data_IF_064496897161
#
_entry.id   IF_064496897161
#
_cell.length_a   1.000
_cell.length_b   1.000
_cell.length_c   1.000
_cell.angle_alpha   90.00
_cell.angle_beta   90.00
_cell.angle_gamma   90.00
#
_symmetry.space_group_name_H-M   'P 1'
#
loop_
_entity.id
_entity.type
_entity.pdbx_description
1 polymer ?
#
# COMPACT_ATOMS: atom_id res chain seq x y z
N UNK A 1 5.32 25.73 11.85
CA UNK A 1 5.61 24.76 13.24
C UNK A 1 4.49 24.15 13.67
N UNK A 2 4.01 23.38 13.81
CA UNK A 2 2.61 22.47 14.58
C UNK A 2 2.24 23.24 15.68
N UNK A 3 1.11 23.46 15.55
CA UNK A 3 0.43 24.16 16.78
C UNK A 3 -0.32 22.94 17.21
N UNK A 4 0.08 23.83 18.68
CA UNK A 4 -0.61 22.56 20.13
C UNK A 4 -1.91 22.91 20.21
N UNK A 5 -2.64 21.66 20.03
CA UNK A 5 -4.21 21.29 20.10
C UNK A 5 -4.93 22.57 21.00
N UNK A 6 -6.36 23.52 20.75
CA UNK A 6 -6.92 23.96 22.08
C UNK A 6 -7.30 23.25 22.53
N UNK A 7 -7.85 23.88 23.81
CA UNK A 7 -8.63 23.15 24.81
C UNK A 7 -9.79 22.47 25.05
N UNK A 8 -10.28 22.83 23.54
CA UNK A 8 -11.34 21.83 22.96
C UNK A 8 -10.94 21.35 22.34
N UNK A 9 -10.36 21.52 21.34
CA UNK A 9 -9.84 20.09 20.69
C UNK A 9 -9.40 19.18 21.45
N UNK A 10 -8.45 19.42 22.68
CA UNK A 10 -8.12 18.36 23.36
C UNK A 10 -9.25 17.46 24.05
N UNK A 11 -10.00 18.43 24.49
CA UNK A 11 -11.48 17.70 24.91
C UNK A 11 -12.00 17.03 23.90
N UNK A 12 -12.10 17.45 22.74
CA UNK A 12 -13.09 16.73 21.99
C UNK A 12 -12.10 15.17 21.22
N UNK A 13 -10.56 15.11 21.16
CA UNK A 13 -9.93 14.48 20.84
C UNK A 13 -10.16 12.79 22.25
N UNK A 14 -10.78 13.52 23.25
CA UNK A 14 -10.39 12.50 24.19
C UNK A 14 -11.32 11.74 24.28
N UNK A 15 -12.49 12.58 23.94
CA UNK A 15 -14.15 12.14 23.52
C UNK A 15 -14.20 11.12 22.88
N UNK A 16 -13.92 11.62 21.61
CA UNK A 16 -13.83 10.40 20.33
C UNK A 16 -12.90 9.52 20.58
N UNK A 17 -11.79 9.78 21.13
CA UNK A 17 -10.89 8.48 21.56
C UNK A 17 -11.76 7.53 22.88
N UNK A 18 -12.23 7.71 23.32
CA UNK A 18 -13.48 7.17 24.52
C UNK A 18 -14.37 6.13 23.68
N UNK A 19 -15.12 6.81 22.62
CA UNK A 19 -15.63 6.18 22.00
C UNK A 19 -15.36 5.31 20.95
N UNK A 20 -14.18 5.37 20.76
CA UNK A 20 -13.54 4.49 19.76
C UNK A 20 -12.89 3.41 20.66
N UNK A 21 -12.79 3.07 21.80
CA UNK A 21 -12.22 2.04 22.88
C UNK A 21 -13.49 1.28 23.35
N UNK A 22 -14.74 2.34 23.15
CA UNK A 22 -16.19 1.76 23.63
C UNK A 22 -16.70 0.74 22.50
N UNK A 23 -16.45 0.87 21.39
CA UNK A 23 -16.70 0.37 20.17
C UNK A 23 -15.44 -0.60 20.02
N UNK A 24 -13.70 -0.83 20.55
CA UNK A 24 -13.71 -2.01 20.97
C UNK A 24 -12.34 -1.73 19.44
N UNK A 25 -12.19 -1.11 19.50
CA UNK A 25 -11.19 -0.28 18.33
C UNK A 25 -9.55 -0.30 19.36
N UNK A 26 -8.40 -0.96 18.67
CA UNK A 26 -7.07 -0.97 19.53
C UNK A 26 -6.38 -0.35 18.95
N UNK A 27 -5.72 0.97 19.03
CA UNK A 27 -4.76 1.71 18.20
C UNK A 27 -3.46 1.88 18.69
N UNK A 28 -2.73 2.76 18.16
CA UNK A 28 -1.50 3.12 18.77
C UNK A 28 -2.15 4.83 19.35
N UNK A 29 -1.22 5.23 19.79
CA UNK A 29 -1.12 6.88 20.73
C UNK A 29 -1.25 7.81 19.26
N UNK A 30 -2.37 8.11 19.30
CA UNK A 30 -2.07 9.06 18.34
C UNK A 30 -2.24 10.76 18.65
N UNK A 31 -1.09 11.35 17.99
CA UNK A 31 -1.22 13.07 18.36
C UNK A 31 -1.49 13.57 17.35
N UNK A 32 -2.12 14.81 17.64
CA UNK A 32 -2.95 15.26 16.64
C UNK A 32 -2.53 17.16 16.72
N UNK A 33 -1.79 17.35 15.23
CA UNK A 33 -1.22 18.67 14.91
C UNK A 33 -2.00 19.35 14.33
N UNK A 34 -2.69 20.56 14.82
CA UNK A 34 -3.05 21.52 13.91
C UNK A 34 -2.26 22.53 13.20
N UNK A 35 -2.41 22.46 11.52
CA UNK A 35 -1.37 22.80 10.48
C UNK A 35 -2.43 23.96 9.56
N UNK A 36 -2.38 24.66 9.16
CA UNK A 36 -2.45 25.73 8.25
C UNK A 36 -2.99 24.93 6.71
N UNK A 37 -3.37 25.76 5.87
CA UNK A 37 -3.70 25.17 4.60
C UNK A 37 -2.53 24.57 3.74
N UNK A 38 -1.24 25.83 3.99
CA UNK A 38 -0.24 25.69 3.05
C UNK A 38 0.88 24.78 3.64
N UNK A 39 1.00 24.75 4.90
CA UNK A 39 1.49 23.72 5.73
C UNK A 39 1.05 21.76 5.48
N UNK A 40 -0.39 21.99 5.97
CA UNK A 40 -0.75 20.75 4.87
C UNK A 40 -0.50 20.46 3.41
N UNK A 41 -0.65 21.10 2.73
CA UNK A 41 -0.34 20.55 1.39
C UNK A 41 1.45 20.42 1.47
N UNK A 42 1.66 21.20 2.24
CA UNK A 42 3.81 21.03 2.09
C UNK A 42 3.91 19.13 2.75
N UNK A 43 3.21 18.92 3.80
CA UNK A 43 3.21 17.46 4.92
C UNK A 43 2.96 16.06 3.44
N UNK A 44 1.31 16.62 3.04
CA UNK A 44 0.80 16.01 2.15
C UNK A 44 1.93 16.13 0.65
N UNK A 45 2.81 17.23 -0.01
CA UNK A 45 3.86 16.76 -1.04
C UNK A 45 4.94 15.97 -0.27
N UNK A 46 5.04 15.87 0.88
CA UNK A 46 6.28 14.69 1.34
C UNK A 46 5.74 13.53 1.79
N UNK A 47 4.62 12.85 1.29
CA UNK A 47 3.46 12.00 1.97
C UNK A 47 3.44 11.84 3.00
N UNK A 48 3.13 12.37 3.96
CA UNK A 48 2.93 12.51 5.22
C UNK A 48 3.59 12.78 6.18
N UNK A 49 5.36 13.07 5.75
CA UNK A 49 6.12 13.37 6.35
C UNK A 49 6.68 14.75 6.39
N UNK A 50 7.01 15.02 7.45
CA UNK A 50 7.61 16.73 7.66
C UNK A 50 8.41 16.67 7.00
N UNK A 51 9.78 16.17 7.45
CA UNK A 51 10.80 16.01 6.45
C UNK A 51 11.17 15.08 5.68
N UNK A 52 11.53 15.67 4.38
CA UNK A 52 11.79 14.26 3.11
C UNK A 52 13.59 14.88 2.82
N UNK A 53 14.70 14.09 1.89
CA UNK A 53 15.69 15.07 1.10
C UNK A 53 15.34 15.69 0.12
N UNK A 54 16.29 16.37 -0.07
CA UNK A 54 16.22 17.68 -0.80
C UNK A 54 15.60 17.22 -2.05
N UNK A 55 14.68 17.58 -3.33
CA UNK A 55 14.47 17.21 -4.55
C UNK A 55 13.37 17.60 -4.69
N UNK A 56 13.57 18.19 -6.27
CA UNK A 56 12.35 18.91 -7.11
C UNK A 56 10.60 18.22 -7.03
N UNK A 57 10.83 16.96 -7.60
CA UNK A 57 9.57 16.14 -7.22
C UNK A 57 8.75 16.64 -6.04
N UNK A 58 9.57 17.18 -4.76
CA UNK A 58 8.37 17.37 -4.03
C UNK A 58 8.13 19.49 -4.18
N UNK A 59 8.33 20.09 -4.72
CA UNK A 59 8.35 21.17 -5.31
C UNK A 59 6.99 21.29 -6.55
N UNK A 60 7.24 19.72 -6.97
CA UNK A 60 6.45 19.85 -8.45
C UNK A 60 4.87 19.33 -7.86
N UNK A 61 4.51 18.49 -6.73
CA UNK A 61 3.61 17.39 -5.99
C UNK A 61 3.18 18.44 -5.02
N UNK A 62 3.91 19.42 -4.39
CA UNK A 62 3.15 20.56 -3.72
C UNK A 62 2.19 21.33 -4.70
N UNK A 63 2.77 22.11 -5.91
CA UNK A 63 2.07 23.01 -6.68
C UNK A 63 1.05 22.36 -7.47
N UNK A 64 0.88 20.81 -7.52
CA UNK A 64 0.16 20.47 -8.13
C UNK A 64 -1.25 19.88 -7.42
N UNK A 65 -1.06 19.63 -5.64
CA UNK A 65 -1.93 19.32 -5.09
C UNK A 65 -2.37 20.74 -4.52
N UNK A 66 -1.85 21.79 -4.51
CA UNK A 66 -2.56 23.39 -3.85
C UNK A 66 -3.32 23.67 -4.95
N UNK A 67 -2.97 23.32 -6.36
CA UNK A 67 -3.85 23.99 -7.37
C UNK A 67 -5.06 23.42 -7.40
N UNK A 68 -4.84 22.06 -7.35
CA UNK A 68 -6.40 20.65 -7.26
C UNK A 68 -7.00 21.14 -6.20
N UNK A 69 -6.45 21.64 -5.32
CA UNK A 69 -7.19 22.42 -3.74
C UNK A 69 -7.87 23.41 -3.76
N UNK A 70 -7.26 24.45 -4.73
CA UNK A 70 -7.57 25.97 -4.79
C UNK A 70 -8.57 25.83 -6.32
N UNK A 71 -8.52 24.74 -6.88
CA UNK A 71 -9.68 24.49 -8.00
C UNK A 71 -10.95 23.94 -7.17
N UNK A 72 -10.92 23.36 -5.95
CA UNK A 72 -12.14 22.44 -5.37
C UNK A 72 -12.31 20.92 -5.77
N UNK A 73 -11.07 20.98 -6.42
CA UNK A 73 -11.26 19.41 -7.22
C UNK A 73 -11.01 18.32 -6.10
N UNK A 74 -10.12 18.47 -5.34
CA UNK A 74 -9.80 17.72 -4.12
C UNK A 74 -9.41 18.02 -2.67
N UNK A 75 -10.11 17.85 -1.75
CA UNK A 75 -9.57 18.13 -0.32
C UNK A 75 -8.81 17.13 0.31
N UNK A 76 -8.50 17.24 0.90
CA UNK A 76 -7.74 16.24 2.38
C UNK A 76 -8.38 16.36 3.48
N UNK A 77 -8.60 15.71 3.58
CA UNK A 77 -9.93 15.90 5.06
C UNK A 77 -8.77 15.10 6.35
N UNK A 78 -8.05 14.01 5.98
CA UNK A 78 -7.18 13.52 6.64
C UNK A 78 -6.29 13.75 6.41
N UNK A 79 -4.70 13.04 6.99
CA UNK A 79 -3.18 12.86 6.65
C UNK A 79 -2.86 11.99 8.17
N UNK A 80 -2.46 10.78 8.28
CA UNK A 80 -2.31 10.13 9.00
C UNK A 80 -0.50 9.50 8.71
N UNK A 81 0.12 9.30 9.76
CA UNK A 81 1.58 8.43 9.63
C UNK A 81 1.09 7.47 10.38
N UNK A 82 1.30 6.17 9.89
CA UNK A 82 1.61 5.42 10.49
C UNK A 82 2.97 4.77 11.41
N UNK A 83 3.16 5.51 12.73
CA UNK A 83 4.15 5.34 13.25
C UNK A 83 3.80 5.05 14.62
N UNK A 84 4.69 4.73 15.73
CA UNK A 84 4.22 4.58 17.24
C UNK A 84 5.23 5.76 18.19
N UNK A 85 4.31 7.12 18.48
CA UNK A 85 3.19 7.07 18.19
C UNK A 85 3.06 7.50 16.73
N UNK A 86 1.32 7.31 16.14
CA UNK A 86 0.83 8.06 15.46
C UNK A 86 0.85 9.67 15.34
N UNK A 87 0.70 9.65 14.15
CA UNK A 87 1.18 11.56 13.68
C UNK A 87 -0.05 11.67 12.80
N UNK A 88 -1.20 12.68 13.39
CA UNK A 88 -2.33 13.07 12.40
C UNK A 88 -2.51 14.71 12.20
N UNK A 89 -2.21 14.85 11.25
CA UNK A 89 -2.45 16.39 11.20
C UNK A 89 -4.10 17.26 11.11
N UNK A 90 -4.51 17.89 11.47
CA UNK A 90 -5.87 18.91 11.36
C UNK A 90 -5.87 20.24 10.54
N UNK A 91 -6.69 20.45 9.68
CA UNK A 91 -6.89 21.58 8.99
C UNK A 91 -7.19 22.94 10.01
N UNK A 92 -6.56 23.47 10.55
CA UNK A 92 -6.71 24.66 11.06
C UNK A 92 -8.70 25.46 10.98
N UNK A 93 -8.53 25.59 9.65
CA UNK A 93 -10.14 25.87 8.83
C UNK A 93 -11.48 24.93 9.21
N UNK A 94 -11.36 23.89 9.80
CA UNK A 94 -11.86 23.24 10.04
C UNK A 94 -13.45 23.32 10.77
N UNK A 95 -14.50 22.85 11.05
CA UNK A 95 -15.49 23.23 11.25
C UNK A 95 -15.25 21.92 13.22
N UNK A 96 -15.94 22.56 13.64
CA UNK A 96 -16.27 21.34 14.76
C UNK A 96 -16.12 19.97 14.16
N UNK A 97 -17.60 19.99 13.84
CA UNK A 97 -18.24 18.52 13.17
C UNK A 97 -17.19 17.85 12.04
N UNK A 98 -15.92 18.96 11.44
CA UNK A 98 -15.04 18.37 10.71
C UNK A 98 -14.26 17.53 11.51
N UNK A 99 -13.84 18.32 12.45
CA UNK A 99 -12.75 17.98 13.44
C UNK A 99 -13.30 16.43 14.02
N UNK A 100 -14.71 16.64 14.32
CA UNK A 100 -15.18 14.80 15.31
C UNK A 100 -14.78 14.22 13.72
N UNK A 101 -15.41 14.34 13.07
CA UNK A 101 -15.20 13.49 11.71
C UNK A 101 -13.76 12.69 11.33
N UNK A 102 -13.19 13.72 11.27
CA UNK A 102 -11.53 13.47 10.97
C UNK A 102 -10.54 12.68 12.37
N UNK A 103 -10.76 13.10 13.28
CA UNK A 103 -10.31 12.41 14.82
C UNK A 103 -11.19 10.85 14.41
N UNK A 104 -12.61 10.68 14.57
CA UNK A 104 -12.99 9.45 14.35
C UNK A 104 -12.45 8.52 13.20
N UNK A 105 -11.99 9.25 11.94
CA UNK A 105 -11.39 8.61 10.97
C UNK A 105 -10.19 8.25 11.28
N UNK A 106 -9.20 8.92 11.55
CA UNK A 106 -7.84 8.60 11.91
C UNK A 106 -7.73 7.82 13.36
N UNK A 107 -8.51 7.71 13.98
CA UNK A 107 -8.84 6.28 15.49
C UNK A 107 -8.69 5.13 14.80
N UNK A 108 -10.02 5.12 13.65
CA UNK A 108 -10.17 3.73 12.79
C UNK A 108 -9.00 3.33 12.20
N UNK A 109 -8.12 4.64 11.18
CA UNK A 109 -6.65 4.42 10.42
C UNK A 109 -6.10 3.53 11.25
N UNK A 110 -5.79 4.09 12.80
CA UNK A 110 -4.66 3.57 13.60
C UNK A 110 -4.87 2.29 14.25
N UNK A 111 -6.56 2.23 14.37
CA UNK A 111 -6.54 0.91 14.80
C UNK A 111 -6.50 -0.30 13.46
N UNK A 112 -6.44 0.09 12.16
CA UNK A 112 -5.75 -0.61 10.96
C UNK A 112 -4.94 -0.79 10.85
N UNK A 113 -3.74 -0.37 11.05
CA UNK A 113 -2.40 0.20 10.87
C UNK A 113 -1.58 -1.16 11.87
N UNK A 114 -2.39 -1.00 13.29
CA UNK A 114 -1.99 -1.79 14.69
C UNK A 114 -2.55 -3.27 14.39
N UNK A 115 -3.31 -3.13 13.87
CA UNK A 115 -4.08 -4.93 13.65
C UNK A 115 -3.84 -5.69 12.41
N UNK A 116 -3.64 -5.11 11.14
CA UNK A 116 -3.45 -5.74 9.90
C UNK A 116 -2.31 -6.49 9.85
N UNK A 117 -2.25 -7.48 9.14
CA UNK A 117 -0.97 -8.42 9.23
C UNK A 117 0.11 -7.44 8.40
N UNK A 118 -0.66 -7.14 7.53
CA UNK A 118 0.26 -6.65 6.22
C UNK A 118 1.17 -5.14 6.68
N UNK A 119 0.96 -4.95 7.72
CA UNK A 119 1.67 -4.05 8.38
C UNK A 119 2.34 -4.39 9.47
N UNK A 120 2.42 -5.28 10.08
CA UNK A 120 3.16 -6.02 11.15
C UNK A 120 4.90 -5.77 10.92
N UNK A 121 4.90 -5.69 9.97
CA UNK A 121 6.47 -5.09 9.52
C UNK A 121 6.90 -3.93 8.83
N UNK A 122 6.17 -3.32 9.06
CA UNK A 122 6.21 -1.67 8.87
C UNK A 122 7.47 -0.93 9.74
N UNK A 123 7.80 -0.31 9.48
CA UNK A 123 8.99 0.58 10.53
C UNK A 123 8.39 1.33 11.13
N UNK A 124 8.02 1.30 12.69
CA UNK A 124 6.97 2.63 13.42
C UNK A 124 7.78 3.18 13.89
N UNK A 125 9.19 3.69 13.25
CA UNK A 125 10.29 4.97 13.42
C UNK A 125 10.27 5.42 12.07
N UNK A 126 9.56 5.48 11.41
CA UNK A 126 9.51 6.14 10.10
C UNK A 126 10.00 7.33 9.93
N UNK A 127 9.51 8.07 10.80
CA UNK A 127 9.88 9.47 10.93
C UNK A 127 11.13 9.77 11.28
N UNK A 128 11.46 9.24 11.94
CA UNK A 128 13.48 8.98 12.36
C UNK A 128 14.12 8.81 10.85
N UNK A 129 13.95 7.46 10.45
CA UNK A 129 14.41 7.42 9.47
C UNK A 129 14.55 8.20 8.18
N UNK A 130 13.47 8.59 7.89
CA UNK A 130 13.25 9.66 6.87
C UNK A 130 14.24 10.77 7.13
N UNK A 131 13.97 11.43 8.50
CA UNK A 131 15.18 12.54 8.67
C UNK A 131 16.76 11.68 8.56
N UNK A 132 17.14 10.53 9.07
CA UNK A 132 18.33 10.26 8.81
C UNK A 132 18.81 10.25 7.05
N UNK A 133 17.99 9.73 6.03
CA UNK A 133 17.89 9.38 4.56
C UNK A 133 18.13 11.03 4.14
N UNK A 134 17.04 11.87 4.76
CA UNK A 134 17.70 13.17 4.20
C UNK A 134 18.57 14.27 4.83
N UNK A 135 19.27 13.65 5.84
CA UNK A 135 20.76 14.30 6.70
C UNK A 135 21.66 13.56 5.49
N UNK A 136 21.83 12.30 5.15
CA UNK A 136 22.56 11.26 4.37
C UNK A 136 22.51 12.00 2.96
N UNK A 137 21.48 12.16 2.50
CA UNK A 137 21.45 12.84 1.06
C UNK A 137 21.91 14.22 0.89
N UNK A 138 21.70 15.27 1.82
CA UNK A 138 22.64 16.36 1.79
C UNK A 138 23.70 16.36 2.05
N UNK A 139 24.40 15.47 2.81
CA UNK A 139 25.76 15.26 3.34
C UNK A 139 26.70 14.33 1.53
N UNK A 140 25.85 13.69 1.11
CA UNK A 140 26.03 13.56 -0.53
C UNK A 140 26.56 14.54 -0.88
N UNK A 141 24.79 15.46 -1.28
CA UNK A 141 24.97 16.68 -2.70
C UNK A 141 26.46 17.64 -2.30
N UNK A 142 26.88 18.14 -0.71
CA UNK A 142 27.49 18.72 -0.31
C UNK A 142 28.92 17.73 -0.79
N UNK A 143 29.32 16.63 -0.90
CA UNK A 143 30.20 15.85 -1.11
C UNK A 143 30.43 15.97 -2.71
N UNK A 144 29.50 15.36 -3.33
CA UNK A 144 29.63 15.35 -5.07
C UNK A 144 28.90 16.16 -5.98
N UNK A 145 28.10 17.09 -5.18
CA UNK A 145 27.16 17.72 -5.93
C UNK A 145 26.24 17.77 -6.22
N UNK A 146 25.44 18.83 -6.49
CA UNK A 146 23.69 18.66 -5.85
C UNK A 146 22.81 17.97 -7.69
N UNK A 147 23.23 18.16 -8.32
CA UNK A 147 23.04 17.55 -9.83
C UNK A 147 23.37 15.88 -9.36
N UNK A 148 24.41 16.17 -9.77
CA UNK A 148 25.11 14.58 -9.54
C UNK A 148 24.40 13.51 -8.69
N UNK A 149 24.13 14.15 -7.41
CA UNK A 149 23.13 13.00 -6.29
C UNK A 149 22.16 13.14 -6.77
N UNK A 150 20.81 14.66 -7.10
CA UNK A 150 19.66 14.89 -7.61
C UNK A 150 19.22 13.85 -9.23
N UNK A 151 20.46 13.81 -9.53
CA UNK A 151 19.96 12.71 -11.11
C UNK A 151 19.70 11.50 -11.18
N UNK A 152 20.96 11.11 -9.55
CA UNK A 152 21.20 9.52 -8.93
C UNK A 152 19.41 9.18 -8.78
N UNK A 153 19.23 10.12 -7.53
CA UNK A 153 17.90 9.94 -7.00
C UNK A 153 16.78 10.13 -8.03
N UNK A 154 16.52 10.38 -8.96
CA UNK A 154 16.03 10.56 -10.41
C UNK A 154 15.69 9.18 -10.72
N UNK A 155 17.06 9.08 -10.98
CA UNK A 155 17.18 7.43 -11.80
C UNK A 155 16.57 6.03 -10.49
N UNK A 156 16.67 6.14 -9.46
CA UNK A 156 16.37 5.51 -8.34
C UNK A 156 14.94 5.72 -7.83
N UNK A 157 13.81 6.91 -8.29
CA UNK A 157 12.52 6.95 -8.19
C UNK A 157 11.69 6.60 -9.30
N UNK A 158 12.81 6.56 -10.67
CA UNK A 158 12.02 5.81 -12.08
C UNK A 158 11.68 4.35 -11.79
N UNK A 159 12.31 3.61 -10.89
CA UNK A 159 12.36 2.31 -10.56
C UNK A 159 11.95 1.64 -9.12
N UNK A 160 11.65 2.93 -8.07
CA UNK A 160 11.14 2.88 -6.75
C UNK A 160 9.78 1.55 -6.84
N UNK A 161 9.23 1.72 -7.76
CA UNK A 161 7.92 0.44 -8.12
C UNK A 161 8.21 -0.96 -8.34
N UNK A 162 9.64 -0.95 -8.46
CA UNK A 162 10.41 -2.73 -9.18
C UNK A 162 10.78 -3.07 -7.65
N UNK A 163 9.97 -3.21 -7.05
CA UNK A 163 10.37 -4.10 -5.73
C UNK A 163 9.91 -5.28 -5.59
N UNK A 164 9.48 -6.32 -4.50
CA UNK A 164 8.50 -7.36 -4.38
C UNK A 164 8.02 -6.90 -3.38
N UNK A 165 6.87 -7.27 -3.78
CA UNK A 165 5.54 -6.76 -2.47
C UNK A 165 5.30 -7.47 -1.98
N UNK A 166 5.30 -9.25 -2.86
CA UNK A 166 5.41 -10.62 -1.99
C UNK A 166 6.16 -10.67 -1.06
N UNK A 167 7.63 -10.38 -1.41
CA UNK A 167 8.59 -10.97 -0.45
C UNK A 167 9.87 -10.06 -0.05
N UNK A 168 9.08 -9.25 1.00
CA UNK A 168 9.82 -8.35 1.60
C UNK A 168 11.28 -8.85 1.88
N UNK A 169 12.48 -7.64 2.00
CA UNK A 169 14.18 -8.21 2.47
C UNK A 169 13.74 -8.48 3.95
N UNK A 170 13.16 -8.39 4.85
CA UNK A 170 13.58 -8.83 5.85
C UNK A 170 12.68 -10.97 5.72
N UNK A 171 12.01 -11.10 4.89
CA UNK A 171 11.85 -12.86 4.50
C UNK A 171 12.54 -12.77 3.83
N UNK A 172 14.24 -12.56 3.22
CA UNK A 172 15.04 -12.93 2.31
C UNK A 172 16.46 -13.62 3.18
N UNK A 173 16.44 -12.82 4.30
CA UNK A 173 17.49 -12.76 5.02
C UNK A 173 17.39 -14.70 5.27
N UNK A 174 16.95 -15.05 5.57
CA UNK A 174 16.87 -16.59 6.18
C UNK A 174 16.99 -17.65 4.69
N UNK A 175 17.40 -17.25 3.57
CA UNK A 175 17.31 -18.38 2.31
C UNK A 175 19.17 -17.79 1.87
N UNK A 176 19.81 -17.37 1.91
CA UNK A 176 21.27 -17.05 1.68
C UNK A 176 21.81 -17.89 2.59
N UNK A 177 21.30 -19.26 3.01
CA UNK A 177 21.59 -20.85 3.48
C UNK A 177 22.18 -21.72 2.52
N UNK A 178 23.45 -22.14 2.12
CA UNK A 178 24.23 -22.70 1.48
C UNK A 178 23.32 -23.44 0.29
N UNK A 179 23.93 -23.28 -0.84
CA UNK A 179 23.45 -23.96 -2.54
C UNK A 179 24.49 -24.07 -2.59
N UNK A 180 25.01 -25.53 -2.41
CA UNK A 180 26.36 -25.92 -3.66
C UNK A 180 27.61 -24.86 -4.04
N UNK A 181 28.49 -25.47 -3.88
CA UNK A 181 29.50 -25.69 -4.55
C UNK A 181 29.49 -26.95 -5.49
N UNK A 182 29.08 -26.80 -6.94
CA UNK A 182 29.29 -27.59 -7.62
C UNK A 182 30.58 -27.81 -8.05
N UNK A 183 31.02 -28.37 -7.88
CA UNK A 183 32.26 -29.32 -8.77
C UNK A 183 32.88 -29.00 -9.83
N UNK A 184 33.57 -27.89 -10.25
CA UNK A 184 34.02 -27.70 -11.16
C UNK A 184 34.17 -28.64 -12.61
N UNK A 185 34.05 -29.39 -13.20
CA UNK A 185 34.41 -30.49 -13.79
C UNK A 185 35.71 -29.67 -14.93
N UNK A 186 36.89 -30.22 -14.19
CA UNK A 186 37.96 -29.95 -15.33
C UNK A 186 38.23 -30.55 -17.04
N UNK A 187 38.84 -29.72 -17.54
CA UNK A 187 39.20 -30.73 -18.95
C UNK A 187 39.46 -31.67 -19.19
N UNK A 188 38.74 -32.94 -19.97
CA UNK A 188 39.06 -34.30 -19.93
C UNK A 188 40.64 -34.48 -20.22
N UNK A 189 41.05 -35.00 -19.25
CA UNK A 189 42.79 -35.83 -19.30
C UNK A 189 42.49 -37.16 -19.86
N UNK A 190 42.65 -37.57 -20.95
CA UNK A 190 43.34 -38.87 -21.53
C UNK A 190 44.35 -39.99 -20.32
N UNK A 191 44.15 -41.24 -19.72
CA UNK A 191 45.06 -41.25 -19.00
C UNK A 191 46.40 -41.98 -19.79
N UNK A 192 47.20 -41.33 -19.69
CA UNK A 192 49.10 -41.66 -20.06
C UNK A 192 49.80 -41.67 -18.83
N UNK A 193 50.97 -42.12 -19.58
CA UNK A 193 52.28 -42.69 -19.31
C UNK A 193 53.07 -41.46 -19.00
N UNK A 194 54.23 -41.04 -18.54
CA UNK A 194 54.35 -39.79 -18.19
C UNK A 194 55.55 -39.66 -18.77
N UNK A 195 56.04 -40.18 -19.59
CA UNK A 195 56.82 -40.04 -21.10
C UNK A 195 55.82 -38.93 -22.25
N UNK A 196 54.45 -40.18 -22.15
CA UNK A 196 53.89 -39.74 -23.50
C UNK A 196 52.85 -38.30 -23.25
N UNK A 197 52.73 -38.20 -21.76
CA UNK A 197 51.97 -36.88 -21.21
C UNK A 197 51.82 -35.89 -22.26
N UNK A 198 53.08 -35.59 -22.20
CA UNK A 198 53.04 -33.76 -23.82
C UNK A 198 52.47 -34.31 -24.78
N UNK A 199 52.46 -35.36 -25.56
CA UNK A 199 51.95 -36.12 -26.63
C UNK A 199 50.61 -36.24 -26.85
N UNK A 200 50.40 -36.72 -26.20
CA UNK A 200 48.64 -37.45 -25.34
C UNK A 200 47.71 -35.89 -24.87
N UNK A 201 48.40 -35.07 -24.23
CA UNK A 201 47.36 -34.28 -23.52
C UNK A 201 48.52 -32.70 -23.73
N UNK A 202 48.79 -32.59 -25.38
CA UNK A 202 49.25 -30.85 -25.11
C UNK A 202 49.09 -30.01 -24.22
N UNK A 203 49.72 -29.51 -24.02
CA UNK A 203 49.29 -28.34 -23.04
C UNK A 203 48.78 -26.72 -23.47
N UNK A 204 48.34 -26.97 -24.93
CA UNK A 204 48.14 -25.82 -25.91
C UNK A 204 46.43 -26.09 -25.82
N UNK A 205 46.39 -27.78 -26.56
CA UNK A 205 45.04 -27.81 -26.65
C UNK A 205 44.25 -28.27 -24.72
N UNK A 206 45.11 -28.43 -24.70
CA UNK A 206 44.59 -28.08 -23.06
C UNK A 206 44.21 -26.93 -22.13
N UNK A 207 44.73 -26.10 -22.88
CA UNK A 207 44.46 -24.62 -22.63
C UNK A 207 43.41 -24.05 -23.33
N UNK A 208 43.17 -24.22 -24.09
CA UNK A 208 42.25 -24.18 -25.17
C UNK A 208 41.05 -24.71 -24.66
N UNK A 209 40.66 -26.50 -24.59
CA UNK A 209 39.70 -26.82 -23.53
C UNK A 209 39.49 -25.95 -22.54
N UNK A 210 40.20 -25.38 -22.05
CA UNK A 210 40.25 -24.78 -20.66
C UNK A 210 39.62 -23.26 -21.03
N UNK A 211 39.98 -22.80 -21.93
CA UNK A 211 39.20 -21.51 -22.07
C UNK A 211 38.14 -21.74 -22.93
N UNK A 212 37.66 -22.48 -23.71
CA UNK A 212 36.11 -23.26 -24.41
C UNK A 212 35.19 -23.68 -23.13
N UNK A 213 35.81 -24.14 -22.42
CA UNK A 213 35.03 -24.65 -21.14
C UNK A 213 35.03 -23.88 -20.32
N UNK A 214 35.76 -22.43 -19.78
CA UNK A 214 35.17 -21.35 -18.95
C UNK A 214 34.50 -20.56 -20.21
N UNK A 215 34.60 -20.49 -21.11
CA UNK A 215 33.57 -19.74 -22.15
C UNK A 215 31.88 -19.87 -22.19
N UNK A 216 31.92 -21.29 -22.36
CA UNK A 216 31.02 -21.91 -21.99
C UNK A 216 30.28 -22.11 -20.77
N UNK A 217 31.24 -22.21 -19.95
CA UNK A 217 30.63 -22.30 -18.61
C UNK A 217 30.03 -20.85 -18.01
N UNK A 218 30.82 -19.96 -18.75
CA UNK A 218 30.37 -17.99 -19.24
C UNK A 218 29.20 -18.32 -19.51
N UNK A 219 29.02 -18.88 -20.64
CA UNK A 219 27.16 -18.77 -21.64
C UNK A 219 26.41 -19.40 -20.84
N UNK A 220 26.39 -20.69 -20.23
CA UNK A 220 26.08 -21.33 -18.94
C UNK A 220 25.33 -20.35 -18.21
N UNK A 221 26.63 -19.60 -17.30
CA UNK A 221 25.57 -18.87 -16.54
C UNK A 221 24.74 -17.83 -16.82
N UNK A 222 23.85 -18.50 -16.34
CA UNK A 222 22.09 -17.30 -16.69
C UNK A 222 22.36 -16.56 -15.53
N UNK A 223 22.67 -15.08 -15.58
CA UNK A 223 22.94 -13.79 -15.00
C UNK A 223 21.57 -12.98 -14.86
N UNK A 224 20.47 -12.55 -13.73
CA UNK A 224 20.96 -14.07 -12.36
C UNK A 224 21.00 -15.43 -12.86
N UNK A 225 21.03 -15.84 -11.60
CA UNK A 225 21.08 -17.82 -11.73
C UNK A 225 19.87 -17.90 -11.25
N UNK A 226 18.75 -16.92 -10.96
CA UNK A 226 17.13 -17.19 -10.39
C UNK A 226 16.86 -16.08 -11.05
N UNK A 227 15.25 -15.92 -11.34
CA UNK A 227 14.98 -14.27 -12.04
C UNK A 227 14.15 -13.30 -10.63
N UNK A 228 14.82 -12.87 -10.51
CA UNK A 228 15.08 -11.76 -9.21
C UNK A 228 13.59 -10.61 -9.50
N UNK A 229 12.32 -10.93 -8.56
CA UNK A 229 11.72 -9.94 -8.61
C UNK A 229 11.99 -8.46 -8.66
N UNK A 230 12.69 -7.95 -7.35
CA UNK A 230 13.68 -6.70 -6.41
C UNK A 230 14.31 -6.75 -7.29
N UNK A 231 13.66 -5.48 -8.26
CA UNK A 231 15.05 -4.32 -9.66
C UNK A 231 15.72 -4.00 -8.74
N UNK A 232 15.40 -3.75 -7.70
CA UNK A 232 16.33 -2.32 -6.93
C UNK A 232 16.90 -3.24 -5.83
N UNK A 233 17.10 -4.39 -5.44
CA UNK A 233 17.75 -5.34 -4.25
C UNK A 233 19.38 -5.75 -5.45
N UNK A 234 18.54 -6.42 -7.05
CA UNK A 234 19.33 -6.82 -7.88
C UNK A 234 20.58 -5.40 -8.55
N UNK A 235 19.95 -4.77 -8.82
CA UNK A 235 20.99 -3.60 -8.40
C UNK A 235 21.93 -3.34 -7.63
N UNK A 236 21.76 -3.32 -6.52
CA UNK A 236 22.43 -3.14 -4.87
C UNK A 236 23.62 -4.17 -5.03
N UNK A 237 22.98 -5.05 -5.56
CA UNK A 237 24.00 -6.43 -5.56
C UNK A 237 24.91 -7.04 -6.40
N UNK A 238 24.95 -6.25 -7.65
CA UNK A 238 25.25 -6.88 -9.17
C UNK A 238 25.85 -5.79 -10.11
N UNK A 239 25.24 -3.97 -9.61
CA UNK A 239 25.84 -3.21 -10.46
C UNK A 239 26.86 -2.33 -9.78
N UNK A 240 27.65 -2.03 -10.51
CA UNK A 240 28.77 -1.16 -10.20
C UNK A 240 28.42 0.33 -10.29
N UNK A 241 28.03 0.00 -9.00
CA UNK A 241 27.51 1.66 -7.88
C UNK A 241 28.40 2.11 -7.15
N UNK A 242 28.72 2.79 -6.76
CA UNK A 242 30.19 3.60 -5.60
C UNK A 242 29.25 3.16 -4.42
N UNK A 243 29.96 3.56 -3.41
CA UNK A 243 29.33 3.37 -2.26
C UNK A 243 28.17 4.11 -1.77
N UNK A 244 28.11 5.48 -1.88
CA UNK A 244 26.98 6.30 -1.73
C UNK A 244 25.91 6.31 -2.74
N UNK A 245 26.35 6.04 -4.35
CA UNK A 245 24.92 5.25 -5.30
C UNK A 245 24.30 4.02 -4.13
N UNK A 246 24.38 3.07 -3.64
CA UNK A 246 24.22 1.80 -2.93
C UNK A 246 23.84 2.45 -1.80
N UNK A 247 24.07 3.39 -1.29
CA UNK A 247 23.50 3.90 -0.16
C UNK A 247 22.41 4.57 -0.20
N UNK A 248 22.00 5.71 -1.38
CA UNK A 248 21.32 5.84 -1.77
C UNK A 248 20.00 5.60 -2.26
N UNK A 249 20.70 3.96 -3.10
CA UNK A 249 19.40 3.30 -3.77
C UNK A 249 18.61 2.24 -2.71
N UNK A 250 19.42 2.05 -1.69
CA UNK A 250 19.23 1.50 -0.75
C UNK A 250 18.36 1.98 0.67
N UNK A 251 17.80 3.35 0.74
CA UNK A 251 17.15 4.03 1.29
C UNK A 251 16.12 4.50 0.45
N UNK A 252 16.01 4.77 -0.83
CA UNK A 252 14.83 4.81 -1.47
C UNK A 252 14.26 3.53 -1.74
N UNK A 253 14.58 2.49 -1.63
CA UNK A 253 14.02 1.24 -1.77
C UNK A 253 13.33 0.68 0.00
N UNK A 254 14.22 1.31 0.79
CA UNK A 254 13.39 1.21 2.56
C UNK A 254 12.14 2.02 2.23
N UNK A 255 12.16 2.98 1.73
CA UNK A 255 11.09 4.06 1.87
C UNK A 255 9.99 3.34 0.56
N UNK A 256 10.15 2.57 -0.36
CA UNK A 256 9.30 2.13 -1.05
C UNK A 256 8.88 1.12 -0.30
N UNK A 257 9.05 0.05 0.36
CA UNK A 257 8.97 -1.16 0.96
C UNK A 257 7.90 -0.30 2.23
N UNK A 258 8.17 0.98 3.16
CA UNK A 258 7.31 1.15 3.76
C UNK A 258 5.75 1.70 2.85
N UNK A 259 5.15 2.21 2.35
CA UNK A 259 4.22 2.61 1.49
C UNK A 259 3.50 0.88 1.24
N UNK A 260 4.24 -0.21 0.48
CA UNK A 260 3.46 -1.36 0.19
C UNK A 260 2.61 -1.64 0.87
N UNK A 261 2.33 -2.15 2.20
CA UNK A 261 0.96 -1.85 3.01
C UNK A 261 0.00 -1.09 2.60
N UNK A 262 0.44 0.45 2.60
CA UNK A 262 -0.70 1.02 2.52
C UNK A 262 -1.40 0.91 1.11
N UNK A 263 -0.39 0.94 0.32
CA UNK A 263 -0.82 0.48 -1.91
C UNK A 263 -1.32 -1.13 -1.73
N UNK A 264 -1.21 -1.92 -0.52
CA UNK A 264 -1.97 -3.58 -0.52
C UNK A 264 -3.21 -3.17 0.01
N UNK A 265 -3.81 -2.38 0.96
CA UNK A 265 -4.83 -2.33 1.48
C UNK A 265 -5.68 -0.89 1.32
N UNK A 266 -5.44 -0.60 0.09
CA UNK A 266 -6.19 1.07 0.66
C UNK A 266 -7.68 0.74 0.37
N UNK A 267 -8.10 0.32 -0.15
CA UNK A 267 -9.65 0.06 -0.37
C UNK A 267 -10.28 -0.57 1.06
N UNK A 268 -9.52 -1.45 1.92
CA UNK A 268 -9.60 -2.17 3.32
C UNK A 268 -9.41 -1.02 4.03
N UNK A 269 -8.56 -0.41 4.05
CA UNK A 269 -7.96 0.56 4.90
C UNK A 269 -9.09 1.95 4.93
N UNK A 270 -9.34 2.63 3.78
CA UNK A 270 -10.25 3.71 3.90
C UNK A 270 -11.64 3.17 4.00
N UNK A 271 -12.06 1.78 3.72
CA UNK A 271 -13.30 1.15 3.66
C UNK A 271 -13.65 0.89 5.25
N UNK A 272 -12.72 0.93 6.16
CA UNK A 272 -12.60 0.12 7.69
C UNK A 272 -12.96 1.69 8.66
N UNK A 273 -11.74 2.65 8.18
CA UNK A 273 -11.95 4.16 8.34
C UNK A 273 -13.23 5.05 8.37
N UNK A 274 -13.81 4.63 6.72
CA UNK A 274 -15.16 4.81 7.14
C UNK A 274 -16.45 4.36 7.09
N UNK A 275 -16.17 3.38 7.86
CA UNK A 275 -17.26 2.39 8.77
C UNK A 275 -16.98 2.69 9.66
N UNK A 276 -16.03 3.06 10.78
CA UNK A 276 -16.09 2.88 12.12
C UNK A 276 -16.46 4.61 11.94
N UNK A 277 -15.91 5.84 11.33
CA UNK A 277 -16.04 6.92 11.71
C UNK A 277 -17.77 7.66 11.36
N UNK A 278 -18.55 6.58 10.92
CA UNK A 278 -20.10 6.69 10.09
C UNK A 278 -20.95 5.99 11.44
N UNK A 279 -20.03 4.69 11.84
CA UNK A 279 -20.79 4.38 13.02
C UNK A 279 -20.58 5.46 14.76
N UNK A 280 -19.47 5.58 14.65
CA UNK A 280 -18.74 6.77 15.88
C UNK A 280 -19.93 8.11 15.76
N UNK A 281 -19.92 8.62 14.65
CA UNK A 281 -20.73 9.60 14.64
C UNK A 281 -22.29 9.54 15.11
N UNK A 282 -22.50 8.05 14.25
CA UNK A 282 -24.13 8.43 14.11
C UNK A 282 -24.17 7.73 15.25
N UNK A 283 -23.66 6.99 16.02
CA UNK A 283 -24.33 6.36 17.27
C UNK A 283 -24.02 6.86 18.67
N UNK A 284 -22.70 7.79 18.39
CA UNK A 284 -22.24 8.42 19.94
C UNK A 284 -21.91 9.92 20.01
N UNK A 285 -21.22 10.46 18.70
CA UNK A 285 -20.45 12.05 18.91
C UNK A 285 -21.68 12.80 18.13
N UNK A 286 -22.30 12.88 17.14
CA UNK A 286 -23.27 13.33 16.51
C UNK A 286 -24.41 14.36 17.18
N UNK A 287 -24.38 15.25 16.97
CA UNK A 287 -25.41 15.88 17.77
C UNK A 287 -26.27 16.52 16.59
N UNK A 288 -27.54 16.83 16.97
CA UNK A 288 -28.98 16.66 16.00
C UNK A 288 -28.39 18.06 14.99
N UNK A 289 -27.80 19.09 15.28
CA UNK A 289 -27.52 20.31 14.42
C UNK A 289 -26.14 19.87 13.73
N UNK A 290 -25.84 19.25 14.20
CA UNK A 290 -24.31 18.82 13.61
C UNK A 290 -24.50 17.82 11.65
N UNK A 291 -25.78 17.04 11.74
CA UNK A 291 -26.47 15.92 11.03
C UNK A 291 -26.40 16.15 9.25
N UNK A 292 -26.59 17.61 8.97
CA UNK A 292 -26.61 17.75 7.76
C UNK A 292 -25.34 18.49 7.44
N UNK A 293 -24.65 19.11 8.30
CA UNK A 293 -22.74 19.23 7.76
C UNK A 293 -21.73 17.88 7.42
N UNK A 294 -22.37 16.84 8.67
CA UNK A 294 -21.55 15.26 8.48
C UNK A 294 -22.63 14.95 7.40
N UNK A 295 -23.75 14.79 6.61
CA UNK A 295 -24.06 14.22 5.83
C UNK A 295 -23.66 14.39 4.11
N UNK A 296 -23.11 16.06 4.22
CA UNK A 296 -22.69 16.52 2.76
C UNK A 296 -21.03 16.21 2.89
N UNK A 297 -20.50 16.27 4.03
CA UNK A 297 -19.01 16.01 3.95
C UNK A 297 -18.89 14.06 3.89
N UNK A 298 -19.46 13.24 4.44
CA UNK A 298 -19.72 11.96 4.35
C UNK A 298 -19.93 11.45 3.09
N UNK A 299 -21.02 12.31 2.38
CA UNK A 299 -21.89 12.10 0.94
C UNK A 299 -20.82 11.96 -0.24
N UNK A 300 -19.99 13.43 0.07
CA UNK A 300 -18.21 13.84 -0.18
C UNK A 300 -17.64 12.62 -0.82
N UNK A 301 -17.28 12.36 0.45
CA UNK A 301 -15.91 11.60 0.92
C UNK A 301 -16.19 9.83 -0.19
N UNK A 302 -17.74 9.52 -0.41
CA UNK A 302 -18.10 8.34 -0.24
C UNK A 302 -19.03 8.58 -2.12
N UNK A 303 -18.66 9.41 -2.23
CA UNK A 303 -19.09 9.65 -4.35
C UNK A 303 -18.61 9.38 -4.65
N UNK A 304 -18.82 8.67 -6.15
CA UNK A 304 -18.31 7.80 -6.59
C UNK A 304 -18.72 8.64 -8.38
N UNK A 305 -17.64 9.33 -9.12
CA UNK A 305 -17.97 9.55 -10.50
C UNK A 305 -18.76 8.02 -11.28
N UNK A 306 -19.50 8.03 -12.31
CA UNK A 306 -19.72 7.04 -13.31
C UNK A 306 -18.24 6.75 -14.13
N UNK A 307 -18.16 5.38 -13.76
CA UNK A 307 -17.22 5.06 -15.18
C UNK A 307 -15.77 4.76 -13.16
N UNK A 308 -15.84 5.49 -12.43
CA UNK A 308 -14.35 5.51 -11.49
C UNK A 308 -14.76 5.07 -9.99
N UNK A 309 -13.79 3.91 -9.98
CA UNK A 309 -14.01 3.33 -8.37
C UNK A 309 -13.27 4.31 -7.07
N UNK A 310 -14.84 3.94 -6.29
CA UNK A 310 -14.02 5.22 -4.83
C UNK A 310 -13.76 4.02 -4.00
N UNK A 311 -12.28 3.98 -3.46
CA UNK A 311 -12.04 3.01 -2.48
C UNK A 311 -12.96 3.51 -1.32
N UNK A 312 -13.09 4.47 -0.68
CA UNK A 312 -14.13 4.51 0.39
C UNK A 312 -15.94 3.79 0.59
N UNK A 313 -16.19 3.99 -0.44
CA UNK A 313 -17.61 3.60 -0.76
C UNK A 313 -17.08 2.07 -1.17
N UNK A 314 -16.36 1.59 -2.01
CA UNK A 314 -16.34 0.06 -2.03
C UNK A 314 -16.45 -0.40 -0.93
N UNK A 315 -15.15 -0.28 -0.16
CA UNK A 315 -14.68 -0.76 1.37
C UNK A 315 -15.78 -0.71 2.37
N UNK A 316 -16.20 0.61 2.47
CA UNK A 316 -17.74 1.09 3.54
C UNK A 316 -18.62 0.20 2.94
N UNK A 317 -19.09 -0.70 2.38
CA UNK A 317 -20.26 -1.36 1.69
C UNK A 317 -19.67 -2.78 2.23
N UNK A 318 -18.41 -3.29 1.32
CA UNK A 318 -18.11 -4.16 1.58
C UNK A 318 -18.19 -4.57 3.13
N UNK A 319 -17.63 -4.29 4.01
CA UNK A 319 -17.71 -3.97 5.52
C UNK A 319 -19.33 -4.77 5.99
N UNK A 320 -20.11 -3.43 5.78
CA UNK A 320 -21.36 -3.06 5.85
C UNK A 320 -22.13 -4.73 5.26
N UNK A 321 -22.03 -5.84 4.17
CA UNK A 321 -22.42 -6.35 3.76
C UNK A 321 -21.89 -7.59 4.33
N UNK A 322 -20.88 -7.35 4.56
CA UNK A 322 -19.56 -8.44 5.78
C UNK A 322 -20.48 -8.96 7.14
N UNK A 323 -20.76 -7.66 7.61
CA UNK A 323 -21.51 -7.85 8.97
C UNK A 323 -22.74 -7.85 8.83
N UNK A 324 -23.79 -7.54 7.74
CA UNK A 324 -24.87 -8.46 7.65
C UNK A 324 -25.11 -9.19 7.11
N UNK A 325 -24.50 -9.79 6.64
CA UNK A 325 -24.03 -11.37 5.43
C UNK A 325 -23.82 -12.18 7.12
N UNK A 326 -22.70 -12.02 7.92
CA UNK A 326 -22.57 -12.93 9.03
C UNK A 326 -23.56 -12.75 10.09
N UNK A 327 -24.17 -11.66 10.79
CA UNK A 327 -25.36 -11.47 11.49
C UNK A 327 -26.81 -12.09 10.84
N UNK A 328 -26.86 -11.94 9.58
CA UNK A 328 -28.00 -13.14 9.49
C UNK A 328 -27.34 -14.69 9.00
N UNK A 329 -26.68 -14.78 9.63
CA UNK A 329 -25.71 -16.16 9.07
C UNK A 329 -25.63 -16.96 7.27
N UNK A 330 -25.87 -15.86 6.73
CA UNK A 330 -26.10 -16.02 4.90
C UNK A 330 -24.66 -16.83 4.62
N UNK A 331 -24.02 -17.61 5.65
CA UNK A 331 -22.46 -18.09 4.60
C UNK A 331 -22.65 -19.41 5.16
N UNK A 332 -21.73 -20.45 4.76
CA UNK A 332 -21.81 -22.09 4.52
C UNK A 332 -22.48 -22.80 3.74
N UNK A 333 -22.33 -23.79 3.84
CA UNK A 333 -23.09 -24.99 2.86
C UNK A 333 -24.87 -24.70 2.57
N UNK A 334 -25.67 -24.52 4.24
CA UNK A 334 -27.05 -24.42 4.17
C UNK A 334 -27.49 -23.23 3.10
N UNK A 335 -26.59 -22.38 3.61
CA UNK A 335 -27.09 -20.97 2.42
C UNK A 335 -26.93 -21.21 0.74
N UNK A 336 -25.38 -21.42 0.73
CA UNK A 336 -25.13 -21.71 -0.66
C UNK A 336 -26.01 -22.81 -1.33
N UNK A 337 -26.68 -24.23 -0.85
CA UNK A 337 -27.36 -24.92 -1.22
C UNK A 337 -29.12 -24.56 -1.18
N UNK A 338 -29.11 -23.65 -0.66
CA UNK A 338 -30.54 -22.92 -0.79
C UNK A 338 -31.48 -22.00 -2.48
N UNK A 339 -31.78 -22.97 -2.69
CA UNK A 339 -32.30 -22.88 -4.38
C UNK A 339 -33.31 -21.53 -4.34
N UNK A 340 -34.17 -21.36 -3.26
CA UNK A 340 -35.50 -20.83 -3.56
C UNK A 340 -35.21 -19.45 -3.12
N UNK A 341 -35.21 -18.22 -4.23
CA UNK A 341 -35.21 -16.81 -4.07
C UNK A 341 -35.64 -15.98 -2.30
N UNK A 342 -36.98 -16.73 -2.50
CA UNK A 342 -37.91 -16.31 -1.56
C UNK A 342 -37.02 -16.56 -0.05
N UNK A 343 -36.55 -17.92 -0.06
CA UNK A 343 -35.95 -18.30 1.45
C UNK A 343 -34.49 -17.48 1.92
N UNK A 344 -33.95 -17.40 0.84
CA UNK A 344 -32.82 -16.57 0.99
C UNK A 344 -33.03 -15.19 0.89
N UNK A 345 -34.27 -14.64 0.65
CA UNK A 345 -34.34 -13.14 1.38
C UNK A 345 -34.86 -13.14 2.79
N UNK A 346 -35.67 -14.30 2.85
CA UNK A 346 -35.94 -14.05 4.49
C UNK A 346 -34.75 -14.74 5.13
N UNK A 347 -33.98 -15.18 5.14
CA UNK A 347 -32.65 -15.89 5.71
C UNK A 347 -32.44 -14.84 7.18
N UNK A 348 -32.45 -14.86 8.14
CA UNK A 348 -32.22 -14.66 9.47
C UNK A 348 -32.45 -15.67 10.33
N UNK A 349 -30.52 -16.42 10.56
CA UNK A 349 -30.60 -16.52 11.60
C UNK A 349 -30.34 -15.82 13.16
N UNK A 350 -30.31 -14.70 13.03
CA UNK A 350 -29.94 -13.98 14.19
C UNK A 350 -28.35 -14.04 14.92
N UNK A 351 -27.64 -14.62 13.96
CA UNK A 351 -25.96 -15.08 15.07
C UNK A 351 -25.55 -13.87 15.67
N UNK A 352 -26.06 -12.65 14.93
CA UNK A 352 -25.19 -11.84 15.53
C UNK A 352 -23.02 -11.43 15.95
N UNK A 353 -23.00 -12.61 14.58
CA UNK A 353 -21.38 -12.88 14.13
C UNK A 353 -20.72 -11.84 13.51
N UNK A 354 -21.53 -10.28 12.83
CA UNK A 354 -21.24 -9.73 12.40
C UNK A 354 -19.82 -9.17 12.22
N UNK A 355 -19.77 -8.23 13.98
CA UNK A 355 -18.75 -7.76 14.19
C UNK A 355 -17.74 -8.46 14.42
N UNK A 356 -17.97 -9.92 14.89
CA UNK A 356 -16.28 -10.47 14.71
C UNK A 356 -15.61 -10.63 13.84
N UNK A 357 -16.46 -10.89 12.72
CA UNK A 357 -16.04 -11.41 11.53
C UNK A 357 -15.43 -9.96 10.94
N UNK A 358 -16.14 -8.99 10.67
CA UNK A 358 -15.11 -7.83 10.34
C UNK A 358 -13.98 -7.32 11.01
N UNK A 359 -13.84 -7.55 12.16
CA UNK A 359 -12.26 -7.45 12.76
C UNK A 359 -11.50 -8.62 12.40
N UNK A 360 -12.05 -9.87 11.90
CA UNK A 360 -10.97 -11.14 11.78
C UNK A 360 -10.91 -10.45 10.30
N UNK A 361 -11.59 -10.04 9.28
CA UNK A 361 -11.00 -9.58 7.97
C UNK A 361 -10.23 -8.32 7.83
N UNK A 362 -10.19 -7.15 8.40
CA UNK A 362 -9.54 -6.37 8.88
C UNK A 362 -8.17 -6.82 8.98
N UNK A 363 -8.13 -7.84 10.04
CA UNK A 363 -6.54 -8.62 10.85
C UNK A 363 -5.88 -9.39 9.55
N UNK A 364 -6.27 -10.15 8.78
CA UNK A 364 -5.86 -10.93 7.45
C UNK A 364 -5.33 -10.42 6.09
N UNK A 365 -6.66 -10.05 5.44
CA UNK A 365 -7.23 -9.82 4.40
C UNK A 365 -6.30 -8.10 4.04
N UNK A 366 -5.81 -8.60 2.65
CA UNK A 366 -5.71 -7.76 1.65
C UNK A 366 -6.65 -7.09 0.33
N UNK A 367 -6.73 -6.27 -0.28
CA UNK A 367 -7.54 -5.61 -1.26
C UNK A 367 -7.71 -6.81 -1.83
N UNK A 368 -7.09 -7.56 -2.61
CA UNK A 368 -6.76 -8.48 -3.57
C UNK A 368 -7.87 -9.21 -3.26
N UNK A 369 -7.53 -9.87 -1.98
CA UNK A 369 -7.82 -10.91 -1.08
C UNK A 369 -9.36 -11.06 -0.45
N UNK A 370 -9.50 -9.61 -0.21
CA UNK A 370 -10.90 -9.02 0.13
C UNK A 370 -12.04 -8.85 -0.95
N UNK A 371 -11.60 -8.80 -2.07
CA UNK A 371 -12.17 -8.07 -2.58
C UNK A 371 -12.71 -9.91 -3.48
N UNK A 372 -11.95 -10.53 -3.90
CA UNK A 372 -11.41 -11.62 -3.93
C UNK A 372 -12.78 -12.84 -3.03
N UNK A 373 -12.85 -12.63 -1.95
CA UNK A 373 -13.72 -12.93 -1.21
C UNK A 373 -15.12 -12.93 -0.78
N UNK A 374 -15.14 -11.24 -0.85
CA UNK A 374 -16.13 -10.75 -0.26
C UNK A 374 -17.24 -10.47 -1.46
N UNK A 375 -16.59 -9.77 -2.97
CA UNK A 375 -17.27 -9.16 -3.95
C UNK A 375 -18.10 -10.45 -4.63
N UNK A 376 -19.24 -10.69 -4.00
CA UNK A 376 -20.10 -11.82 -4.24
C UNK A 376 -21.50 -11.61 -5.49
N UNK A 377 -21.69 -11.79 -6.33
CA UNK A 377 -22.87 -11.52 -7.27
C UNK A 377 -23.85 -11.00 -6.66
N UNK A 378 -24.65 -10.97 -5.71
CA UNK A 378 -24.87 -10.21 -5.01
C UNK A 378 -24.92 -8.63 -4.99
N UNK A 379 -23.86 -9.09 -4.13
CA UNK A 379 -22.86 -7.55 -3.85
C UNK A 379 -22.90 -6.80 -5.44
N UNK A 380 -22.31 -7.19 -6.56
CA UNK A 380 -22.02 -6.78 -7.36
C UNK A 380 -23.42 -5.80 -7.97
N UNK A 381 -24.69 -6.66 -8.18
CA UNK A 381 -25.50 -6.11 -8.82
C UNK A 381 -26.38 -5.20 -7.53
N UNK A 382 -26.37 -5.55 -6.27
CA UNK A 382 -26.61 -4.25 -5.16
C UNK A 382 -26.18 -3.02 -5.48
N UNK A 383 -25.14 -2.95 -5.47
CA UNK A 383 -23.58 -1.80 -5.69
C UNK A 383 -24.17 -1.33 -7.15
N UNK A 384 -24.59 -1.83 -8.25
CA UNK A 384 -24.89 -1.62 -9.38
C UNK A 384 -23.46 -1.33 -10.25
N UNK A 385 -22.28 -2.32 -9.93
CA UNK A 385 -21.29 -2.06 -10.33
C UNK A 385 -21.42 -3.09 -11.65
N UNK A 386 -20.92 -2.26 -12.67
CA UNK A 386 -20.63 -2.26 -14.34
C UNK A 386 -19.89 -2.27 -14.66
N UNK A 387 -19.40 -2.36 -15.60
CA UNK A 387 -18.71 -2.01 -16.87
C UNK A 387 -18.59 -1.02 -17.42
N UNK A 388 -18.10 0.20 -17.87
CA UNK A 388 -18.35 0.98 -18.74
C UNK A 388 -17.33 0.83 -20.00
N UNK A 389 -17.71 1.30 -20.77
CA UNK A 389 -16.87 2.00 -22.02
C UNK A 389 -17.54 3.04 -22.70
N UNK A 390 -16.56 3.35 -23.41
CA UNK A 390 -16.58 4.80 -24.70
C UNK A 390 -17.36 3.95 -25.78
N UNK A 391 -18.94 4.14 -25.84
CA UNK A 391 -19.37 4.36 -27.14
C UNK A 391 -18.66 4.99 -28.27
N UNK A 392 -17.78 5.34 -29.36
CA UNK A 392 -17.81 5.97 -30.64
C UNK A 392 -18.86 7.01 -31.22
N UNK A 393 -20.14 6.15 -31.36
CA UNK A 393 -21.14 6.65 -31.74
C UNK A 393 -22.01 7.16 -31.08
N UNK A 394 -22.50 6.98 -29.81
CA UNK A 394 -23.15 7.90 -29.06
C UNK A 394 -22.11 9.08 -28.35
N UNK A 395 -20.82 8.99 -28.47
CA UNK A 395 -20.17 9.92 -27.64
C UNK A 395 -20.38 9.70 -25.72
N UNK A 396 -20.35 8.52 -25.55
CA UNK A 396 -20.98 8.58 -24.31
C UNK A 396 -20.15 7.52 -23.66
N UNK A 397 -20.31 7.62 -22.12
CA UNK A 397 -19.68 5.96 -21.53
C UNK A 397 -21.10 5.37 -21.23
N UNK A 398 -21.21 3.98 -22.03
CA UNK A 398 -22.31 3.30 -21.57
C UNK A 398 -21.48 1.90 -20.85
N UNK A 399 -23.08 1.32 -20.37
CA UNK A 399 -22.43 0.01 -19.86
C UNK A 399 -22.04 -1.34 -21.25
N UNK A 400 -20.60 -1.55 -20.75
CA UNK A 400 -20.57 -2.84 -21.96
C UNK A 400 -20.78 -4.22 -21.21
N UNK A 401 -21.14 -4.24 -20.22
CA UNK A 401 -20.76 -5.56 -19.12
C UNK A 401 -21.82 -5.74 -18.07
N UNK A 402 -22.45 -6.27 -17.57
CA UNK A 402 -23.47 -6.60 -16.22
C UNK A 402 -22.56 -8.02 -14.87
N UNK A 403 -22.00 -8.29 -16.10
CA UNK A 403 -21.75 -10.15 -15.69
C UNK A 403 -20.51 -9.60 -14.36
N UNK A 404 -20.95 -10.05 -13.14
CA UNK A 404 -20.32 -9.83 -11.77
C UNK A 404 -19.05 -10.15 -12.12
N UNK A 405 -19.18 -11.86 -12.54
CA UNK A 405 -17.73 -11.87 -12.54
C UNK A 405 -16.71 -11.12 -13.53
N UNK A 406 -16.64 -10.61 -14.61
CA UNK A 406 -16.02 -9.56 -15.30
C UNK A 406 -15.81 -8.55 -14.65
N UNK A 407 -16.46 -8.08 -14.20
CA UNK A 407 -16.24 -6.73 -12.71
C UNK A 407 -15.64 -7.38 -12.06
N UNK A 408 -15.58 -8.28 -11.23
CA UNK A 408 -14.41 -8.59 -9.97
C UNK A 408 -12.95 -8.70 -10.95
N UNK A 409 -12.73 -9.57 -12.02
CA UNK A 409 -11.75 -9.87 -12.66
C UNK A 409 -11.09 -8.85 -12.96
N UNK A 410 -11.88 -7.68 -13.69
CA UNK A 410 -11.59 -6.46 -14.13
C UNK A 410 -10.47 -5.46 -12.71
N UNK A 411 -11.17 -5.56 -11.67
CA UNK A 411 -11.18 -4.85 -10.43
C UNK A 411 -10.40 -5.70 -9.74
N UNK A 412 -9.61 -7.69 -9.91
CA UNK A 412 -8.68 -7.56 -9.19
C UNK A 412 -7.52 -7.33 -10.51
N UNK A 413 -7.43 -7.26 -11.71
CA UNK A 413 -6.68 -7.35 -12.49
C UNK A 413 -5.99 -5.65 -12.19
N UNK A 414 -7.26 -4.71 -11.87
CA UNK A 414 -6.49 -3.49 -12.04
C UNK A 414 -5.51 -3.01 -10.66
N UNK A 415 -5.96 -4.48 -9.64
CA UNK A 415 -5.04 -4.28 -8.38
C UNK A 415 -4.20 -5.15 -8.23
N UNK A 416 -3.51 -5.61 -9.65
CA UNK A 416 -2.30 -6.23 -9.52
C UNK A 416 -1.40 -5.39 -9.58
N UNK A 417 -0.24 -5.77 -9.04
CA UNK A 417 0.99 -4.84 -8.72
C UNK A 417 0.54 -3.21 -8.15
N UNK A 418 -0.43 -3.29 -7.13
CA UNK A 418 -1.27 -1.92 -6.55
C UNK A 418 -1.66 -0.89 -7.77
N UNK A 419 -1.79 -1.47 -8.93
CA UNK A 419 -2.15 -0.75 -10.08
C UNK A 419 -1.10 -0.21 -10.59
N UNK A 420 -0.12 -0.38 -10.59
CA UNK A 420 1.48 -0.09 -11.40
C UNK A 420 2.15 -0.62 -12.13
N UNK A 421 2.42 -0.53 -13.24
CA UNK A 421 2.40 0.38 -14.49
C UNK A 421 0.80 0.79 -14.58
N UNK A 422 0.23 1.63 -14.88
CA UNK A 422 -1.24 1.53 -15.16
C UNK A 422 -1.10 1.79 -17.12
#
# INVERSE_FOLDING_TARGET
>A
MAHMLTAELEELKERVRRVALEFGLDFFEVIFEVVDYDELNMIAAYDGFPVRYPHWRWGMEYEKLSKTHTYGLQRIYELVINNDPSYAYLLSSNTMTDHKLVMAHVYAHSDFFKNNAFFAHTNRKMLDEMLHHAERIRAYMEQYGVEVVEEFVDWCLSIDNLIDYHNPPDLRRKRVGKSEGGRRKGPVKFRAKEYMERFINPPELLKEQRRELEEETRRRIRFPPHPERDVMLFLMEHAPLADWQRSVLSMIREEAYYFVPQMMTKIMNEGWATYWHSKMMTEALLEPQELIDYAERHSGTVSAMPGQINPYRIGLELYRYIEERWDKGRFGKEWEECDTYQKSREWDLKLGLGRQKIFEVRRIYNDITFIDEFLTEEFAQQQRLFIYGWDPASRRFVIMDRDPTKVKKLLLTALTNCGQPY
#
